data_IF_690397394005
#
_entry.id   IF_690397394005
#
_cell.length_a   1.000
_cell.length_b   1.000
_cell.length_c   1.000
_cell.angle_alpha   90.00
_cell.angle_beta   90.00
_cell.angle_gamma   90.00
#
_symmetry.space_group_name_H-M   'P 1'
#
loop_
_entity.id
_entity.type
_entity.pdbx_description
1 polymer ?
#
# COMPACT_ATOMS: atom_id res chain seq x y z
N UNK A 1 37.00 -9.75 -42.29
CA UNK A 1 36.50 -8.83 -41.11
C UNK A 1 35.05 -8.90 -40.85
N UNK A 2 34.09 -10.08 -40.08
CA UNK A 2 33.05 -9.82 -39.69
C UNK A 2 32.50 -10.47 -38.39
N UNK A 3 32.05 -9.31 -37.61
CA UNK A 3 31.44 -9.60 -36.53
C UNK A 3 30.32 -9.80 -36.47
N UNK A 4 30.64 -11.03 -35.91
CA UNK A 4 29.73 -11.79 -35.03
C UNK A 4 29.29 -11.02 -33.64
N UNK A 5 28.31 -10.58 -33.61
CA UNK A 5 27.89 -10.20 -32.33
C UNK A 5 26.50 -11.00 -31.77
N UNK A 6 26.69 -11.97 -31.00
CA UNK A 6 25.81 -12.68 -30.12
C UNK A 6 25.39 -12.18 -28.71
N UNK A 7 24.39 -12.51 -28.13
CA UNK A 7 23.46 -11.77 -26.84
C UNK A 7 23.91 -11.73 -25.82
N UNK A 8 24.58 -11.37 -24.86
CA UNK A 8 24.47 -11.70 -23.67
C UNK A 8 23.10 -11.66 -22.32
N UNK A 9 22.80 -13.06 -22.58
CA UNK A 9 21.50 -12.99 -21.14
C UNK A 9 22.11 -12.54 -19.54
N UNK A 10 21.84 -11.20 -19.29
CA UNK A 10 21.43 -11.42 -18.26
C UNK A 10 20.64 -12.49 -17.17
N UNK A 11 21.26 -13.31 -16.35
CA UNK A 11 20.84 -14.37 -15.69
C UNK A 11 20.59 -13.63 -14.83
N UNK A 12 19.29 -13.85 -13.73
CA UNK A 12 18.32 -12.59 -13.16
C UNK A 12 16.83 -13.26 -12.22
N UNK A 13 17.23 -14.63 -12.13
CA UNK A 13 16.70 -15.59 -11.65
C UNK A 13 15.71 -14.95 -10.13
N UNK A 14 14.77 -14.24 -9.83
CA UNK A 14 14.47 -14.56 -8.39
C UNK A 14 13.58 -15.42 -8.57
N UNK A 15 14.54 -15.94 -7.47
CA UNK A 15 13.80 -17.57 -6.65
C UNK A 15 12.50 -16.99 -5.37
N UNK A 16 11.05 -16.81 -6.26
CA UNK A 16 10.17 -17.29 -4.99
C UNK A 16 9.91 -18.04 -3.93
N UNK A 17 10.73 -17.80 -2.84
CA UNK A 17 10.35 -18.43 -1.63
C UNK A 17 9.10 -18.40 -1.20
N UNK A 18 8.18 -19.35 -1.59
CA UNK A 18 6.77 -19.29 -0.89
C UNK A 18 6.42 -20.11 0.47
N UNK A 19 7.27 -19.00 1.65
CA UNK A 19 6.86 -19.32 2.82
C UNK A 19 6.68 -18.09 3.51
N UNK A 20 4.99 -18.27 4.26
CA UNK A 20 4.63 -16.88 4.72
C UNK A 20 5.62 -16.57 6.25
N UNK A 21 5.21 -14.74 5.95
CA UNK A 21 5.68 -14.07 7.28
C UNK A 21 5.33 -13.04 7.15
N UNK A 22 4.89 -11.93 7.50
CA UNK A 22 4.46 -10.49 7.71
C UNK A 22 5.54 -9.94 6.69
N UNK A 23 5.44 -9.58 5.24
CA UNK A 23 6.44 -8.63 4.70
C UNK A 23 6.37 -7.11 4.66
N UNK A 24 7.09 -6.75 6.06
CA UNK A 24 7.55 -5.58 5.92
C UNK A 24 8.93 -5.52 5.02
N UNK A 25 8.90 -4.97 4.07
CA UNK A 25 10.25 -5.16 3.17
C UNK A 25 10.36 -3.09 3.26
N UNK A 26 12.08 -3.55 4.01
CA UNK A 26 12.18 -2.20 3.25
C UNK A 26 13.09 -1.87 1.99
N UNK A 27 12.89 -0.96 1.26
CA UNK A 27 13.37 -1.11 -0.12
C UNK A 27 14.63 -0.87 0.72
N UNK A 28 15.74 -0.84 0.67
CA UNK A 28 17.11 -0.29 1.00
C UNK A 28 17.28 0.62 -0.61
N UNK A 29 18.43 1.77 -0.26
CA UNK A 29 18.27 2.59 -1.59
C UNK A 29 19.02 1.92 -2.30
N UNK A 30 18.89 1.26 -3.41
CA UNK A 30 20.02 1.36 -4.02
C UNK A 30 20.97 2.62 -5.12
N UNK A 31 21.85 2.29 -4.90
CA UNK A 31 22.45 3.49 -5.40
C UNK A 31 22.33 4.57 -6.28
N UNK A 32 22.41 5.41 -5.84
CA UNK A 32 22.56 7.05 -6.48
C UNK A 32 20.60 7.14 -7.54
N UNK A 33 19.35 7.22 -6.52
CA UNK A 33 18.60 7.75 -7.21
C UNK A 33 18.77 9.31 -7.84
N UNK A 34 18.08 9.24 -8.92
CA UNK A 34 18.09 10.72 -10.10
C UNK A 34 17.37 11.65 -9.32
N UNK A 35 17.10 12.71 -9.42
CA UNK A 35 16.86 13.80 -8.76
C UNK A 35 15.10 13.71 -9.27
N UNK A 36 14.84 13.18 -10.20
CA UNK A 36 13.08 12.45 -10.58
C UNK A 36 12.38 11.96 -9.47
N UNK A 37 13.03 11.50 -8.80
CA UNK A 37 12.41 9.83 -7.87
C UNK A 37 11.89 10.61 -7.20
N UNK A 38 10.94 11.30 -7.20
CA UNK A 38 10.09 12.02 -6.20
C UNK A 38 8.57 11.11 -5.97
N UNK A 39 8.60 10.69 -4.73
CA UNK A 39 7.59 9.44 -3.85
C UNK A 39 6.16 10.21 -4.11
N UNK A 40 5.00 10.18 -5.53
CA UNK A 40 4.03 11.28 -6.02
C UNK A 40 2.99 10.28 -4.85
N UNK A 41 3.11 8.99 -4.04
CA UNK A 41 2.27 8.60 -2.90
C UNK A 41 2.93 7.52 -2.80
N UNK A 42 1.94 7.42 -1.37
CA UNK A 42 1.87 5.72 -0.70
C UNK A 42 0.94 5.42 -0.26
N UNK A 43 1.05 3.61 -0.97
CA UNK A 43 -0.21 2.98 -0.98
C UNK A 43 -0.20 2.14 0.30
N UNK A 44 -0.79 2.36 1.65
CA UNK A 44 -0.45 1.52 2.94
C UNK A 44 -1.64 0.59 2.44
N UNK A 45 -1.27 -1.19 2.38
CA UNK A 45 -2.40 -2.19 2.58
C UNK A 45 -2.74 -2.89 3.31
N UNK A 46 -3.84 -2.68 3.96
CA UNK A 46 -4.33 -3.87 4.97
C UNK A 46 -5.56 -5.26 4.88
N UNK A 47 -4.83 -6.01 5.52
CA UNK A 47 -5.42 -7.37 5.19
C UNK A 47 -6.92 -6.98 6.37
N UNK A 48 -8.01 -6.75 5.71
CA UNK A 48 -9.20 -7.19 6.86
C UNK A 48 -9.42 -7.78 6.93
N UNK A 49 -8.95 -9.28 6.59
CA UNK A 49 -9.43 -10.45 7.20
C UNK A 49 -8.89 -10.64 8.66
N UNK A 50 -7.60 -9.99 9.11
CA UNK A 50 -6.94 -9.77 10.05
C UNK A 50 -7.16 -8.96 10.77
N UNK A 51 -8.66 -9.05 11.78
CA UNK A 51 -8.84 -8.44 12.57
C UNK A 51 -8.01 -8.11 14.08
N UNK A 52 -7.50 -9.34 14.16
CA UNK A 52 -6.55 -9.42 15.26
C UNK A 52 -5.71 -8.63 15.54
N UNK A 53 -4.61 -8.31 14.32
CA UNK A 53 -3.89 -7.39 14.32
C UNK A 53 -4.06 -5.60 14.03
N UNK A 54 -5.55 -5.49 14.03
CA UNK A 54 -5.39 -3.89 13.98
C UNK A 54 -5.21 -3.20 14.60
N UNK A 55 -5.26 -3.32 16.10
CA UNK A 55 -4.34 -2.60 16.84
C UNK A 55 -2.89 -2.10 16.35
N UNK A 56 -1.80 -2.80 15.84
CA UNK A 56 -0.62 -2.80 15.38
C UNK A 56 -0.75 -2.14 13.85
N UNK A 57 -1.74 -1.89 13.30
CA UNK A 57 -2.10 -1.49 11.90
C UNK A 57 -2.38 0.04 12.85
N UNK A 58 -3.17 0.32 13.40
CA UNK A 58 -3.77 1.71 13.67
C UNK A 58 -2.00 2.29 14.61
N UNK A 59 -1.73 1.96 15.21
CA UNK A 59 -0.12 2.63 15.15
C UNK A 59 0.67 2.56 13.77
N UNK A 60 1.06 1.78 13.14
CA UNK A 60 2.04 1.85 12.09
C UNK A 60 1.25 3.01 10.97
N UNK A 61 -0.30 3.06 10.79
CA UNK A 61 -1.08 4.30 9.98
C UNK A 61 -0.98 5.66 10.96
N UNK A 62 -0.45 5.59 12.28
CA UNK A 62 -0.46 6.99 13.09
C UNK A 62 0.84 7.46 12.40
N UNK A 63 2.43 6.50 12.55
CA UNK A 63 3.17 6.47 11.78
C UNK A 63 3.25 7.07 10.28
N UNK A 64 2.59 6.72 9.84
CA UNK A 64 2.51 6.77 8.71
C UNK A 64 2.32 8.83 8.55
N UNK A 65 0.96 8.52 9.28
CA UNK A 65 0.25 10.33 9.31
C UNK A 65 1.45 10.66 9.42
N UNK A 66 1.96 10.93 10.55
CA UNK A 66 3.35 11.59 10.94
C UNK A 66 4.59 11.67 10.14
N UNK A 67 4.82 10.71 9.90
CA UNK A 67 5.51 11.08 8.19
C UNK A 67 5.30 11.57 6.91
N UNK A 68 3.69 11.34 6.64
CA UNK A 68 3.19 12.66 5.82
C UNK A 68 3.19 13.43 5.97
N UNK A 69 3.16 13.94 6.83
CA UNK A 69 3.22 15.51 6.99
C UNK A 69 5.06 16.04 7.54
N UNK A 70 5.63 14.96 7.78
CA UNK A 70 7.01 15.36 7.70
C UNK A 70 7.92 15.72 6.66
N UNK A 71 7.24 14.93 5.73
CA UNK A 71 7.92 14.94 4.31
C UNK A 71 7.68 15.60 3.35
N UNK A 72 6.83 16.36 4.01
CA UNK A 72 5.36 17.18 2.74
C UNK A 72 5.01 15.75 1.90
N UNK A 73 4.69 14.64 1.76
CA UNK A 73 4.26 14.10 0.87
C UNK A 73 2.69 14.41 0.27
N UNK A 74 2.69 14.39 -1.04
CA UNK A 74 1.66 14.63 -1.44
C UNK A 74 0.43 13.99 -1.23
N UNK A 75 -0.06 12.53 -0.98
CA UNK A 75 -1.05 12.09 -0.89
C UNK A 75 -0.54 10.35 -0.09
N UNK A 76 -1.31 9.77 0.55
CA UNK A 76 -1.18 8.50 1.36
C UNK A 76 -2.43 7.82 1.46
N UNK A 77 -2.64 6.47 0.40
CA UNK A 77 -3.80 6.16 0.24
C UNK A 77 -4.08 4.58 0.95
N UNK A 78 -4.71 4.05 1.85
CA UNK A 78 -5.44 2.82 2.61
C UNK A 78 -6.00 1.87 1.46
N UNK A 79 -5.33 1.11 0.80
CA UNK A 79 -5.83 -0.09 0.31
C UNK A 79 -6.88 -1.37 0.99
N UNK A 80 -7.21 -1.99 1.41
CA UNK A 80 -8.18 -2.93 1.87
C UNK A 80 -8.02 -4.03 0.84
N UNK A 81 -7.08 -4.90 1.53
CA UNK A 81 -7.45 -6.07 0.87
C UNK A 81 -8.03 -7.09 1.40
N UNK A 82 -8.49 -8.76 0.51
CA UNK A 82 -8.84 -9.73 1.06
C UNK A 82 -10.18 -9.48 0.91
N UNK A 83 -10.70 -8.86 0.60
CA UNK A 83 -12.51 -8.21 0.32
C UNK A 83 -13.53 -9.94 0.31
N UNK A 84 -12.90 -10.89 -0.43
CA UNK A 84 -13.24 -12.36 -0.56
C UNK A 84 -13.28 -12.96 0.71
N UNK A 85 -12.61 -12.71 1.74
CA UNK A 85 -12.26 -13.47 3.32
C UNK A 85 -13.44 -12.53 4.64
N UNK A 86 -14.21 -11.64 3.58
CA UNK A 86 -15.12 -10.52 4.51
C UNK A 86 -16.66 -10.63 3.99
N UNK A 87 -17.60 -11.93 4.74
CA UNK A 87 -19.21 -11.63 4.29
C UNK A 87 -19.25 -9.84 4.05
N UNK A 88 -19.14 -9.57 2.50
CA UNK A 88 -19.81 -7.81 2.25
C UNK A 88 -20.63 -7.78 2.94
N UNK A 89 -21.75 -7.81 3.55
CA UNK A 89 -22.73 -7.76 4.35
C UNK A 89 -22.32 -7.00 5.36
N UNK A 90 -21.06 -7.09 6.29
CA UNK A 90 -20.24 -7.09 7.52
C UNK A 90 -18.83 -5.42 7.48
N UNK A 91 -19.25 -4.77 6.39
CA UNK A 91 -18.49 -3.89 6.23
C UNK A 91 -17.82 -3.68 4.78
N UNK A 92 -18.19 -1.90 4.82
CA UNK A 92 -17.11 -1.51 3.21
C UNK A 92 -15.98 -0.86 3.91
N UNK A 93 -15.02 -0.69 2.72
CA UNK A 93 -14.00 0.09 3.13
C UNK A 93 -13.98 1.75 4.32
N UNK A 94 -14.86 1.80 4.27
CA UNK A 94 -14.97 3.07 5.01
C UNK A 94 -15.13 2.70 6.33
N UNK A 95 -15.98 1.87 6.34
CA UNK A 95 -16.81 1.04 8.02
C UNK A 95 -15.15 0.69 8.41
N UNK A 96 -14.27 0.09 7.69
CA UNK A 96 -12.76 -0.66 8.01
C UNK A 96 -11.82 0.52 8.09
N UNK A 97 -11.83 1.67 7.70
CA UNK A 97 -11.23 2.95 8.26
C UNK A 97 -11.35 3.36 9.74
N UNK A 98 -12.98 3.93 9.52
CA UNK A 98 -13.10 4.47 10.88
C UNK A 98 -13.59 3.16 12.02
N UNK A 99 -12.98 2.18 11.85
CA UNK A 99 -12.72 1.28 13.32
C UNK A 99 -11.68 1.35 13.34
N UNK A 100 -10.32 1.72 12.48
CA UNK A 100 -9.08 1.72 12.84
C UNK A 100 -8.80 2.86 13.31
N UNK A 101 -9.47 4.27 13.08
CA UNK A 101 -9.47 5.37 13.81
C UNK A 101 -9.49 5.38 14.78
N UNK A 102 -11.24 4.57 15.42
CA UNK A 102 -11.26 4.35 16.91
C UNK A 102 -10.76 3.29 17.82
N UNK A 103 -9.86 2.70 16.65
CA UNK A 103 -9.16 1.88 17.95
C UNK A 103 -7.90 2.74 18.09
N UNK A 104 -7.16 3.65 16.86
CA UNK A 104 -5.89 4.39 17.39
C UNK A 104 -6.42 5.60 18.64
N UNK A 105 -7.78 6.27 18.30
CA UNK A 105 -7.76 6.91 19.45
C UNK A 105 -7.50 6.31 21.20
N UNK A 106 -8.24 4.81 21.06
CA UNK A 106 -8.69 4.11 22.28
C UNK A 106 -7.05 4.20 22.72
N UNK A 107 -5.57 3.67 21.73
CA UNK A 107 -4.80 3.43 22.00
C UNK A 107 -4.00 4.56 22.53
N UNK A 108 -4.03 5.36 21.56
CA UNK A 108 -3.02 6.74 22.01
C UNK A 108 -3.85 7.72 23.08
N UNK A 109 -5.10 7.70 23.54
CA UNK A 109 -5.88 8.16 24.20
C UNK A 109 -5.70 10.14 23.64
N UNK A 110 -5.74 9.67 22.51
CA UNK A 110 -6.04 11.03 21.80
C UNK A 110 -6.77 11.07 20.57
N UNK A 111 -7.72 12.30 19.73
CA UNK A 111 -8.50 11.95 18.76
C UNK A 111 -7.87 11.55 17.47
N UNK A 112 -8.10 10.95 16.72
CA UNK A 112 -7.76 10.57 15.43
C UNK A 112 -7.97 11.24 14.65
N UNK A 113 -6.94 12.50 13.79
CA UNK A 113 -6.91 13.18 12.89
C UNK A 113 -6.20 13.06 11.39
N UNK A 114 -6.21 11.57 10.97
CA UNK A 114 -5.52 10.76 9.79
C UNK A 114 -6.95 11.21 8.57
N UNK A 115 -6.44 11.86 7.91
CA UNK A 115 -6.81 12.45 6.22
C UNK A 115 -6.19 11.72 5.27
N UNK A 116 -6.47 9.72 5.18
CA UNK A 116 -5.98 9.17 3.87
C UNK A 116 -6.80 9.29 3.25
N UNK A 117 -6.80 8.93 2.14
CA UNK A 117 -7.67 8.67 0.69
C UNK A 117 -7.96 6.69 1.10
N UNK A 118 -9.38 6.45 1.05
CA UNK A 118 -9.32 5.07 0.76
C UNK A 118 -9.93 5.05 -0.45
N UNK A 119 -9.31 3.89 -0.71
CA UNK A 119 -9.33 3.03 -2.19
C UNK A 119 -10.83 2.08 -2.29
N UNK A 120 -10.98 1.63 -3.36
CA UNK A 120 -11.65 0.54 -3.36
C UNK A 120 -11.63 -0.66 -2.70
N UNK A 121 -12.48 -1.37 -1.78
CA UNK A 121 -12.18 -3.08 -1.23
C UNK A 121 -11.51 -3.82 -2.48
N UNK A 122 -10.62 -4.36 -2.16
CA UNK A 122 -9.71 -5.44 -3.29
C UNK A 122 -9.68 -6.92 -2.80
N UNK A 123 -10.09 -7.29 -3.89
CA UNK A 123 -9.82 -9.13 -3.86
C UNK A 123 -8.64 -9.44 -4.86
N UNK A 124 -7.58 -9.38 -4.60
CA UNK A 124 -6.76 -9.63 -4.70
C UNK A 124 -6.02 -11.33 -5.85
N UNK A 125 -6.86 -11.84 -6.25
CA UNK A 125 -7.16 -13.09 -6.46
C UNK A 125 -8.39 -12.54 -8.07
N UNK A 126 -8.38 -11.75 -8.25
CA UNK A 126 -9.94 -11.72 -8.93
C UNK A 126 -9.03 -10.20 -9.74
N UNK A 127 -8.28 -11.02 -11.01
CA UNK A 127 -7.87 -9.53 -12.10
C UNK A 127 -8.63 -8.43 -11.84
N UNK A 128 -10.32 -8.56 -12.47
CA UNK A 128 -11.07 -7.39 -12.65
C UNK A 128 -11.05 -6.24 -11.34
N UNK A 129 -10.85 -7.19 -10.14
CA UNK A 129 -10.64 -6.34 -9.18
C UNK A 129 -9.07 -5.23 -8.95
N UNK A 130 -7.99 -6.00 -9.61
CA UNK A 130 -6.55 -5.27 -9.37
C UNK A 130 -6.97 -4.05 -10.52
N UNK A 131 -7.37 -4.50 -11.76
CA UNK A 131 -7.87 -3.72 -13.08
C UNK A 131 -8.25 -2.77 -12.50
N UNK A 132 -9.70 -2.82 -11.65
CA UNK A 132 -10.06 -1.38 -11.04
C UNK A 132 -9.52 -0.57 -9.69
N UNK A 133 -8.25 -0.87 -9.31
CA UNK A 133 -7.25 -0.22 -8.78
C UNK A 133 -6.55 0.76 -9.43
N UNK A 134 -6.28 -0.04 -10.84
CA UNK A 134 -5.33 0.72 -11.56
C UNK A 134 -6.14 1.64 -12.12
N UNK A 135 -7.67 1.72 -12.59
CA UNK A 135 -7.91 3.23 -13.07
C UNK A 135 -8.28 4.21 -11.71
N UNK A 136 -8.95 3.32 -10.52
CA UNK A 136 -9.05 4.26 -9.76
C UNK A 136 -7.72 5.32 -9.63
N UNK A 137 -6.26 4.47 -9.66
CA UNK A 137 -5.62 5.02 -9.35
C UNK A 137 -4.91 6.41 -10.45
N UNK A 138 -5.20 5.48 -11.54
CA UNK A 138 -4.78 6.58 -13.12
C UNK A 138 -6.10 7.80 -12.63
N UNK A 139 -7.19 7.61 -12.31
CA UNK A 139 -8.45 8.61 -12.08
C UNK A 139 -7.94 9.47 -10.65
N UNK A 140 -6.77 9.24 -9.63
CA UNK A 140 -6.73 9.90 -8.92
C UNK A 140 -5.45 9.98 -8.62
N UNK A 141 -4.70 10.31 -9.52
CA UNK A 141 -3.48 10.84 -9.40
C UNK A 141 -3.60 12.30 -9.59
N UNK A 142 -2.66 13.43 -9.48
CA UNK A 142 -2.75 14.21 -9.25
C UNK A 142 -1.97 14.62 -10.91
N UNK A 143 -3.05 15.46 -11.52
CA UNK A 143 -1.79 15.88 -13.06
C UNK A 143 -0.44 16.27 -12.79
N UNK A 144 0.21 16.29 -13.06
CA UNK A 144 1.72 16.15 -13.25
C UNK A 144 1.48 17.52 -13.72
N UNK A 145 2.19 18.37 -13.12
CA UNK A 145 2.45 19.99 -13.10
C UNK A 145 3.65 20.40 -14.55
#
# INVERSE_FOLDING_TARGET
MGNVVEPVHPSGGATMSCRGSSSSFTIAPKAKRHPADEISAICFCVDISDTIRFPLVALELQRLHEFQHSNNLATSWLLFTKSDCIQVKKGTAVDTYERLKTICTQLKKEPCNWGFTVMPLVNSNLEGSLLDVKNWIQETLPPKP
#
